data_IF_650123242474
#
_entry.id   IF_650123242474
#
_cell.length_a   1.000
_cell.length_b   1.000
_cell.length_c   1.000
_cell.angle_alpha   90.00
_cell.angle_beta   90.00
_cell.angle_gamma   90.00
#
_symmetry.space_group_name_H-M   'P 1'
#
loop_
_entity.id
_entity.type
_entity.pdbx_description
1 polymer ?
#
# COMPACT_ATOMS: atom_id res chain seq x y z
N UNK A 1 -10.14 -24.81 -11.81
CA UNK A 1 -11.32 -23.22 -11.40
C UNK A 1 -9.77 -22.44 -10.77
N UNK A 2 -8.98 -23.63 -10.03
CA UNK A 2 -7.26 -22.84 -9.70
C UNK A 2 -6.15 -22.45 -10.48
N UNK A 3 -6.68 -23.14 -12.02
CA UNK A 3 -5.57 -23.11 -12.57
C UNK A 3 -5.80 -21.64 -13.34
N UNK A 4 -6.40 -20.97 -13.35
CA UNK A 4 -6.88 -19.38 -14.02
C UNK A 4 -5.83 -18.40 -12.86
N UNK A 5 -5.61 -18.67 -11.72
CA UNK A 5 -4.50 -17.73 -10.56
C UNK A 5 -2.78 -17.92 -11.58
N UNK A 6 -2.73 -18.86 -12.58
CA UNK A 6 -1.48 -18.86 -13.31
C UNK A 6 -1.19 -18.01 -14.61
N UNK A 7 -1.79 -16.98 -14.71
CA UNK A 7 -1.54 -16.04 -15.59
C UNK A 7 -0.44 -15.07 -16.04
N UNK A 8 -0.81 -14.44 -13.78
CA UNK A 8 0.07 -13.36 -13.68
C UNK A 8 0.36 -13.77 -11.75
N UNK A 9 0.61 -15.15 -11.46
CA UNK A 9 0.63 -15.23 -10.05
C UNK A 9 1.63 -14.38 -9.37
N UNK A 10 2.17 -13.84 -9.95
CA UNK A 10 3.44 -12.68 -9.14
C UNK A 10 2.71 -11.76 -8.79
N UNK A 11 1.96 -10.88 -9.56
CA UNK A 11 1.35 -9.50 -9.13
C UNK A 11 0.09 -9.68 -8.16
N UNK A 12 -0.31 -11.01 -8.31
CA UNK A 12 -1.59 -11.53 -6.95
C UNK A 12 -0.46 -11.26 -5.73
N UNK A 13 0.53 -12.56 -5.70
CA UNK A 13 1.12 -12.79 -4.64
C UNK A 13 2.17 -11.09 -3.93
N UNK A 14 2.69 -10.52 -4.76
CA UNK A 14 2.91 -9.12 -4.31
C UNK A 14 1.76 -8.26 -3.71
N UNK A 15 0.76 -8.54 -4.23
CA UNK A 15 -0.51 -7.87 -3.61
C UNK A 15 -0.95 -8.32 -2.31
N UNK A 16 -0.75 -9.45 -2.05
CA UNK A 16 -1.30 -10.29 -1.20
C UNK A 16 -0.20 -10.20 0.07
N UNK A 17 1.03 -10.12 -0.11
CA UNK A 17 2.18 -9.73 0.78
C UNK A 17 2.26 -8.14 1.17
N UNK A 18 1.68 -7.38 0.38
CA UNK A 18 1.65 -5.46 0.29
C UNK A 18 0.30 -5.68 1.00
N UNK A 19 -0.97 -6.52 1.66
CA UNK A 19 -1.69 -6.28 2.20
C UNK A 19 -1.47 -6.70 3.54
N UNK A 20 -1.09 -7.66 3.57
CA UNK A 20 -0.49 -8.59 5.02
C UNK A 20 0.20 -7.45 5.52
N UNK A 21 1.56 -6.63 4.94
CA UNK A 21 2.43 -6.14 5.53
C UNK A 21 1.50 -4.68 6.06
N UNK A 22 0.79 -4.17 5.18
CA UNK A 22 -0.07 -2.91 5.55
C UNK A 22 -1.20 -3.45 6.05
N UNK A 23 -1.55 -4.65 6.72
CA UNK A 23 -2.03 -4.79 7.68
C UNK A 23 -1.97 -5.35 9.17
N UNK A 24 -0.34 -5.83 9.19
CA UNK A 24 0.38 -5.52 10.23
C UNK A 24 1.29 -4.13 10.64
N UNK A 25 1.18 -3.38 9.78
CA UNK A 25 1.54 -2.04 9.72
C UNK A 25 0.07 -0.72 10.62
N UNK A 26 -1.05 -1.14 10.03
CA UNK A 26 -2.54 -0.55 10.69
C UNK A 26 -2.52 -1.05 11.80
N UNK A 27 -2.87 -2.47 11.80
CA UNK A 27 -3.56 -2.93 13.26
C UNK A 27 -2.52 -3.76 14.36
N UNK A 28 -1.29 -4.04 13.94
CA UNK A 28 -0.26 -4.46 15.03
C UNK A 28 0.59 -3.23 15.12
N UNK A 29 0.17 -1.97 14.40
CA UNK A 29 1.00 -1.24 14.92
C UNK A 29 2.97 -1.17 14.94
N UNK A 30 3.10 -2.21 13.45
CA UNK A 30 4.70 -2.71 13.36
C UNK A 30 5.15 -1.80 12.83
N UNK A 31 5.44 -0.04 13.29
CA UNK A 31 5.83 0.94 12.82
C UNK A 31 7.44 0.46 12.26
N UNK A 32 7.96 -0.70 13.09
CA UNK A 32 9.22 -0.63 12.84
C UNK A 32 9.56 -1.22 10.95
N UNK A 33 8.07 -1.28 10.39
CA UNK A 33 8.38 -1.95 8.56
C UNK A 33 8.14 -0.53 7.91
N UNK A 34 7.74 0.57 8.86
CA UNK A 34 8.09 1.81 8.48
C UNK A 34 9.30 2.63 8.05
N UNK A 35 10.16 2.58 6.99
CA UNK A 35 11.29 3.12 6.35
C UNK A 35 11.44 3.99 7.16
N UNK A 36 12.67 4.30 8.19
CA UNK A 36 13.19 5.86 8.88
C UNK A 36 12.13 6.02 10.44
N UNK A 37 11.12 5.13 10.63
CA UNK A 37 10.23 5.48 11.65
C UNK A 37 10.81 4.60 13.04
N UNK A 38 11.29 5.91 14.12
CA UNK A 38 11.68 5.52 15.36
C UNK A 38 10.99 5.96 16.40
N UNK A 39 11.45 6.08 17.37
CA UNK A 39 11.33 6.77 18.97
C UNK A 39 11.46 7.81 18.58
N UNK A 40 12.35 8.93 18.41
CA UNK A 40 12.71 10.33 17.90
C UNK A 40 12.06 10.94 16.91
N UNK A 41 10.88 9.63 16.13
CA UNK A 41 9.44 10.35 14.99
C UNK A 41 8.69 11.34 16.25
N UNK A 42 8.32 12.71 15.41
CA UNK A 42 6.99 13.67 15.82
C UNK A 42 6.16 12.76 16.04
N UNK A 43 6.05 11.92 15.03
CA UNK A 43 4.64 11.21 14.31
C UNK A 43 4.14 10.57 15.21
N UNK A 44 2.84 10.12 16.17
CA UNK A 44 2.77 9.46 17.05
C UNK A 44 2.73 7.83 16.35
N UNK A 45 3.15 6.88 16.91
CA UNK A 45 2.63 5.66 16.23
C UNK A 45 1.43 5.26 15.57
N UNK A 46 0.41 5.37 16.13
CA UNK A 46 -0.61 5.31 15.93
C UNK A 46 -1.28 5.87 14.73
N UNK A 47 -0.99 7.09 14.72
CA UNK A 47 -1.20 7.91 13.41
C UNK A 47 -0.50 7.65 12.51
N UNK A 48 1.16 7.15 12.11
CA UNK A 48 2.21 6.66 11.60
C UNK A 48 1.60 5.57 10.71
N UNK A 49 1.34 4.68 11.86
CA UNK A 49 0.96 3.40 11.40
C UNK A 49 -0.74 3.35 10.60
N UNK A 50 -1.73 4.26 10.94
CA UNK A 50 -3.04 4.52 10.47
C UNK A 50 -2.71 4.95 8.95
N UNK A 51 -2.01 5.78 8.94
CA UNK A 51 -1.36 6.93 7.48
C UNK A 51 -1.06 5.83 6.88
N UNK A 52 -0.14 5.38 6.81
CA UNK A 52 1.06 3.89 6.04
C UNK A 52 0.61 2.68 5.69
N UNK A 53 -0.28 2.54 6.69
CA UNK A 53 -1.02 0.81 6.86
C UNK A 53 -1.97 1.05 6.04
N UNK A 54 -2.64 1.92 5.86
CA UNK A 54 -3.90 2.06 4.84
C UNK A 54 -3.52 2.29 3.82
N UNK A 55 -2.70 3.02 3.28
CA UNK A 55 -1.91 3.38 1.49
C UNK A 55 -1.52 1.56 1.22
N UNK A 56 -0.56 1.13 2.07
CA UNK A 56 -0.53 -0.05 1.88
C UNK A 56 -1.29 -1.14 1.32
N UNK A 57 -2.64 -1.34 2.42
CA UNK A 57 -3.60 -1.97 2.54
C UNK A 57 -4.59 -1.49 0.89
N UNK A 58 -4.65 -0.46 0.62
CA UNK A 58 -4.97 0.10 -0.86
C UNK A 58 -4.55 -0.61 -1.79
N UNK A 59 -3.47 -0.20 -2.12
CA UNK A 59 -2.15 -0.77 -3.07
C UNK A 59 -2.51 -2.00 -3.15
N UNK A 60 -1.94 -2.97 -2.21
CA UNK A 60 -2.47 -4.18 -2.12
C UNK A 60 -3.80 -4.84 -2.98
N UNK A 61 -4.55 -4.47 -2.08
CA UNK A 61 -5.83 -4.49 -2.77
C UNK A 61 -6.24 -4.12 -4.39
N UNK A 62 -5.42 -2.66 -4.65
CA UNK A 62 -6.28 -2.38 -5.92
C UNK A 62 -4.94 -3.82 -7.29
N UNK A 63 -3.50 -3.92 -6.42
CA UNK A 63 -2.43 -4.52 -7.26
C UNK A 63 -3.07 -6.08 -7.38
N UNK A 64 -3.86 -6.80 -6.58
CA UNK A 64 -4.55 -8.04 -6.34
C UNK A 64 -5.97 -8.26 -7.59
N UNK A 65 -6.51 -7.03 -7.45
CA UNK A 65 -8.16 -6.59 -8.84
C UNK A 65 -6.77 -6.19 -9.87
N UNK A 66 -6.02 -5.90 -10.11
CA UNK A 66 -5.18 -5.59 -10.98
C UNK A 66 -4.59 -6.87 -11.70
N UNK A 67 -4.30 -7.88 -11.26
CA UNK A 67 -3.43 -9.19 -11.52
C UNK A 67 -4.32 -9.51 -12.15
N UNK A 68 -5.67 -9.68 -11.13
CA UNK A 68 -6.92 -10.80 -11.22
C UNK A 68 -7.35 -10.29 -12.57
N UNK A 69 -7.72 -9.41 -12.90
CA UNK A 69 -7.87 -8.86 -14.34
C UNK A 69 -6.85 -8.47 -15.63
N UNK A 70 -5.87 -8.38 -15.47
CA UNK A 70 -5.22 -8.66 -16.42
C UNK A 70 -4.66 -10.27 -16.91
N UNK A 71 -4.99 -11.63 -16.13
CA UNK A 71 -5.03 -13.20 -16.00
C UNK A 71 -5.85 -13.49 -16.92
N UNK A 72 -7.06 -12.41 -17.34
CA UNK A 72 -8.14 -13.07 -18.08
C UNK A 72 -8.10 -12.02 -19.76
N UNK A 73 -7.34 -10.96 -19.79
CA UNK A 73 -7.66 -10.44 -20.61
C UNK A 73 -6.15 -9.43 -20.47
N UNK A 74 -5.98 -9.18 -21.97
CA UNK A 74 -4.92 -7.55 -22.57
C UNK A 74 -5.61 -6.56 -21.75
N UNK A 75 -4.31 -5.55 -20.63
CA UNK A 75 -5.04 -4.79 -20.20
C UNK A 75 -3.58 -3.63 -21.28
N UNK A 76 -4.88 -2.35 -21.67
CA UNK A 76 -4.10 -1.18 -22.36
C UNK A 76 -2.84 -0.36 -21.54
N UNK A 77 -1.95 -0.24 -22.03
CA UNK A 77 -0.82 0.35 -21.59
C UNK A 77 -1.16 1.55 -20.60
N UNK A 78 -1.77 2.23 -20.99
CA UNK A 78 -2.61 3.69 -20.65
C UNK A 78 -2.90 3.15 -19.35
N UNK A 79 -3.34 1.94 -18.98
CA UNK A 79 -4.67 1.48 -17.71
C UNK A 79 -3.12 1.07 -16.38
N UNK A 80 -2.16 0.54 -16.98
CA UNK A 80 -1.21 0.14 -16.26
C UNK A 80 -0.39 1.46 -15.72
N UNK A 81 -0.08 1.97 -17.08
CA UNK A 81 0.27 3.67 -16.34
C UNK A 81 -0.27 4.78 -15.46
N UNK A 82 -1.35 4.55 -15.48
CA UNK A 82 -2.58 4.93 -15.00
C UNK A 82 -2.65 4.58 -12.90
N UNK A 83 -2.50 3.30 -12.88
CA UNK A 83 -1.88 2.41 -11.82
C UNK A 83 -0.76 3.16 -11.35
N UNK A 84 0.24 2.78 -11.99
CA UNK A 84 1.66 3.10 -11.21
C UNK A 84 1.31 5.00 -10.78
N UNK A 85 0.68 5.50 -12.04
CA UNK A 85 0.71 6.94 -11.23
C UNK A 85 -0.63 7.21 -9.91
N UNK A 86 -1.16 6.26 -10.08
CA UNK A 86 -2.21 6.55 -8.65
C UNK A 86 -1.29 5.96 -7.58
N UNK A 87 -0.56 4.91 -7.65
CA UNK A 87 0.34 4.25 -6.12
C UNK A 87 0.92 5.45 -5.81
N UNK A 88 2.04 5.88 -6.87
CA UNK A 88 3.00 7.16 -6.84
C UNK A 88 2.36 8.90 -6.15
N UNK A 89 1.43 8.45 -6.36
CA UNK A 89 0.23 9.92 -5.96
C UNK A 89 -0.12 9.85 -4.67
N UNK A 90 -0.44 8.47 -4.47
CA UNK A 90 -0.74 7.82 -2.86
C UNK A 90 -0.05 7.79 -1.61
N UNK A 91 1.63 7.32 -2.34
CA UNK A 91 2.88 7.34 -1.50
C UNK A 91 3.16 8.84 -1.71
N UNK A 92 3.17 9.80 -2.35
CA UNK A 92 3.21 11.46 -2.19
C UNK A 92 2.29 12.10 -1.47
N UNK A 93 1.03 11.96 -1.40
CA UNK A 93 0.09 12.05 -0.25
C UNK A 93 0.29 11.69 0.74
N UNK A 94 0.77 9.87 1.10
CA UNK A 94 1.38 9.88 2.37
C UNK A 94 2.60 10.08 2.83
N UNK A 95 3.12 10.47 2.45
CA UNK A 95 4.30 11.59 2.53
C UNK A 95 4.26 12.75 3.23
N UNK A 96 3.29 13.63 1.89
CA UNK A 96 3.31 15.19 2.48
C UNK A 96 2.55 14.92 3.70
N UNK A 97 1.56 13.67 3.96
CA UNK A 97 1.00 14.27 5.44
C UNK A 97 1.26 14.02 6.36
N UNK A 98 2.33 12.68 6.23
CA UNK A 98 3.28 12.96 7.60
C UNK A 98 4.24 14.01 7.81
N UNK A 99 5.01 14.68 6.78
CA UNK A 99 5.87 15.82 6.84
C UNK A 99 4.85 16.73 7.51
N UNK A 100 3.57 17.13 7.15
CA UNK A 100 2.94 18.64 7.90
C UNK A 100 2.01 18.29 8.74
N UNK A 101 2.20 17.07 9.73
CA UNK A 101 1.59 16.70 10.63
C UNK A 101 2.02 17.42 11.70
N UNK A 102 0.88 18.05 12.06
CA UNK A 102 0.74 18.75 13.35
C UNK A 102 0.26 18.32 14.43
N UNK A 103 0.92 18.25 15.77
CA UNK A 103 0.63 17.59 16.81
C UNK A 103 -0.61 18.74 17.71
N UNK A 104 -1.86 18.56 17.49
CA UNK A 104 -2.49 19.44 18.51
C UNK A 104 -2.31 19.36 19.75
N UNK A 105 -1.83 20.73 20.06
CA UNK A 105 -1.56 20.92 21.97
C UNK A 105 -3.00 19.79 22.44
N UNK A 106 -2.42 18.70 23.21
CA UNK A 106 -3.22 18.51 24.69
C UNK A 106 -3.28 19.92 25.72
#
# INVERSE_FOLDING_TARGET
MIESLAESPETVLVGLGTVLLGYLIKYREWTFLIAGYDTSTDVPKGVAANIVGNLAIRVGVATIAFGLVAAGRSVPEAVALAFAAIVLLGAGRTIYRLQTYQKTPT
#
